data_IF_409994022293
#
_entry.id   IF_409994022293
#
_cell.length_a   1.000
_cell.length_b   1.000
_cell.length_c   1.000
_cell.angle_alpha   90.00
_cell.angle_beta   90.00
_cell.angle_gamma   90.00
#
_symmetry.space_group_name_H-M   'P 1'
#
loop_
_entity.id
_entity.type
_entity.pdbx_description
1 polymer ?
#
# COMPACT_ATOMS: atom_id res chain seq x y z
N UNK A 1 -12.83 13.31 -23.73
CA UNK A 1 -13.01 11.84 -24.44
C UNK A 1 -13.34 10.95 -23.24
N UNK A 2 -13.16 11.25 -22.26
CA UNK A 2 -14.20 10.66 -20.94
C UNK A 2 -13.05 9.03 -20.53
N UNK A 3 -12.03 8.93 -21.09
CA UNK A 3 -11.30 7.62 -20.99
C UNK A 3 -10.24 7.29 -19.63
N UNK A 4 -10.05 8.48 -19.21
CA UNK A 4 -9.00 8.56 -17.70
C UNK A 4 -9.52 9.32 -16.94
N UNK A 5 -9.83 8.99 -15.94
CA UNK A 5 -9.76 9.66 -14.60
C UNK A 5 -8.56 10.11 -13.40
N UNK A 6 -8.55 11.49 -13.07
CA UNK A 6 -8.09 11.49 -12.34
C UNK A 6 -8.64 12.24 -10.92
N UNK A 7 -7.77 11.27 -9.63
CA UNK A 7 -8.50 11.29 -8.39
C UNK A 7 -7.95 11.94 -7.56
N UNK A 8 -7.39 13.01 -6.92
CA UNK A 8 -6.60 13.96 -5.82
C UNK A 8 -7.38 13.91 -4.61
N UNK A 9 -6.75 13.27 -3.60
CA UNK A 9 -7.66 13.74 -2.27
C UNK A 9 -7.18 15.04 -1.90
N UNK A 10 -8.06 15.69 -1.12
CA UNK A 10 -7.82 16.91 -1.10
C UNK A 10 -6.71 17.44 0.22
N UNK A 11 -5.98 18.55 0.04
CA UNK A 11 -4.92 18.77 0.94
C UNK A 11 -3.94 17.60 1.19
N UNK A 12 -3.60 16.75 0.29
CA UNK A 12 -2.18 15.68 0.42
C UNK A 12 -2.19 15.33 -0.79
N UNK A 13 -0.76 14.70 -0.94
CA UNK A 13 -0.67 14.56 -2.71
C UNK A 13 -0.91 13.36 -2.47
N UNK A 14 -1.69 12.39 -2.27
CA UNK A 14 -2.26 11.43 -3.12
C UNK A 14 -3.08 11.71 -4.08
N UNK A 15 -2.76 10.75 -5.17
CA UNK A 15 -3.66 11.04 -6.45
C UNK A 15 -3.50 9.38 -6.92
N UNK A 16 -4.84 9.50 -7.53
CA UNK A 16 -5.09 7.67 -8.28
C UNK A 16 -5.62 7.97 -9.62
N UNK A 17 -4.53 7.53 -10.64
CA UNK A 17 -4.72 7.65 -12.10
C UNK A 17 -5.76 6.15 -12.92
N UNK A 18 -6.87 6.82 -13.26
CA UNK A 18 -7.79 5.53 -13.89
C UNK A 18 -8.05 5.68 -15.15
N UNK A 19 -7.99 4.61 -15.92
CA UNK A 19 -8.29 4.53 -17.16
C UNK A 19 -9.28 3.51 -17.68
N UNK A 20 -10.26 3.87 -18.59
CA UNK A 20 -11.59 2.59 -19.06
C UNK A 20 -10.67 1.79 -20.08
N UNK A 21 -11.50 0.84 -19.72
CA UNK A 21 -11.22 -0.31 -20.72
C UNK A 21 -11.77 -1.38 -20.35
N UNK A 22 -12.47 -2.23 -21.35
CA UNK A 22 -13.48 -3.39 -21.43
C UNK A 22 -14.52 -3.11 -20.35
N UNK A 23 -14.86 -2.34 -20.42
CA UNK A 23 -16.43 -1.83 -19.87
C UNK A 23 -16.49 -1.51 -18.21
N UNK A 24 -14.81 -1.25 -17.47
CA UNK A 24 -14.66 -0.88 -16.20
C UNK A 24 -13.31 0.24 -16.05
N UNK A 25 -13.65 0.59 -14.96
CA UNK A 25 -12.02 1.30 -15.01
C UNK A 25 -11.09 0.86 -13.87
N UNK A 26 -10.27 0.76 -14.83
CA UNK A 26 -9.06 0.24 -14.48
C UNK A 26 -7.69 1.05 -13.50
N UNK A 27 -7.18 1.01 -12.23
CA UNK A 27 -5.89 1.33 -11.63
C UNK A 27 -4.97 1.72 -12.73
N UNK A 28 -4.28 2.92 -13.06
CA UNK A 28 -2.99 2.67 -13.93
C UNK A 28 -2.46 3.14 -13.31
N UNK A 29 -1.31 2.20 -12.03
CA UNK A 29 0.12 2.59 -11.64
C UNK A 29 1.11 3.21 -11.91
N UNK A 30 1.34 4.31 -10.91
CA UNK A 30 2.51 5.00 -11.08
C UNK A 30 3.95 3.91 -11.38
N UNK A 31 4.81 4.48 -12.15
CA UNK A 31 6.06 3.62 -12.98
C UNK A 31 7.22 3.82 -11.82
N UNK A 32 7.09 5.04 -10.79
CA UNK A 32 8.08 4.79 -9.82
C UNK A 32 7.73 5.68 -8.58
N UNK A 33 7.91 5.07 -7.31
CA UNK A 33 7.75 5.09 -6.11
C UNK A 33 9.13 5.80 -5.58
N UNK A 34 9.65 7.22 -5.89
CA UNK A 34 10.20 7.46 -5.01
C UNK A 34 9.99 7.24 -3.51
N UNK A 35 11.24 6.44 -2.86
CA UNK A 35 10.75 5.82 -1.57
C UNK A 35 10.14 6.68 0.03
N UNK A 36 9.81 7.94 -0.10
CA UNK A 36 8.82 8.75 0.00
C UNK A 36 7.44 8.07 -1.03
N UNK A 37 6.76 7.66 0.10
CA UNK A 37 5.14 7.40 -0.54
C UNK A 37 4.58 9.05 -1.11
N UNK A 38 4.93 9.66 -0.63
CA UNK A 38 4.59 10.88 -1.28
C UNK A 38 4.99 11.64 -2.63
N UNK A 39 5.64 10.91 -3.41
CA UNK A 39 6.17 11.04 -4.78
C UNK A 39 5.77 10.02 -6.06
N UNK A 40 4.75 9.34 -6.13
CA UNK A 40 3.98 8.53 -7.17
C UNK A 40 4.57 9.59 -8.70
N UNK A 41 5.41 9.06 -9.69
CA UNK A 41 5.40 9.89 -10.67
C UNK A 41 5.28 8.36 -11.97
N UNK A 42 4.91 8.74 -13.33
CA UNK A 42 4.35 8.49 -14.41
C UNK A 42 5.50 8.53 -15.73
N UNK A 43 6.09 7.46 -16.38
CA UNK A 43 6.39 7.68 -17.69
C UNK A 43 5.61 8.57 -18.54
N UNK A 44 6.45 9.41 -19.08
CA UNK A 44 5.52 10.45 -19.98
C UNK A 44 5.11 9.29 -21.32
N UNK A 45 6.39 8.53 -21.91
CA UNK A 45 5.89 7.49 -22.58
C UNK A 45 4.99 6.30 -23.02
N UNK A 46 5.01 5.91 -21.33
CA UNK A 46 3.97 4.65 -21.38
C UNK A 46 2.48 5.04 -21.03
N UNK A 47 2.35 6.56 -21.07
CA UNK A 47 1.16 7.42 -20.80
C UNK A 47 0.92 8.05 -22.46
N UNK A 48 1.99 8.54 -22.99
CA UNK A 48 1.39 8.93 -24.26
C UNK A 48 0.95 7.55 -25.46
N UNK A 49 1.83 6.29 -25.02
CA UNK A 49 1.56 5.10 -25.32
C UNK A 49 -0.34 4.28 -24.98
N UNK A 50 -0.46 4.63 -23.99
CA UNK A 50 -1.75 4.44 -22.89
C UNK A 50 -2.21 5.71 -23.65
N UNK A 51 -2.35 6.31 -24.75
CA UNK A 51 -3.22 7.20 -24.69
C UNK A 51 -4.04 7.99 -23.84
N UNK A 52 -2.91 8.53 -23.32
CA UNK A 52 -3.90 9.66 -21.99
C UNK A 52 -3.40 11.26 -22.50
N UNK A 53 -4.65 11.83 -22.37
CA UNK A 53 -4.86 13.24 -22.70
C UNK A 53 -3.83 14.15 -22.54
N UNK A 54 -3.02 14.94 -23.27
CA UNK A 54 -1.90 15.76 -22.36
C UNK A 54 -2.37 16.45 -21.35
N UNK A 55 -3.66 17.18 -21.55
CA UNK A 55 -4.18 18.06 -19.98
C UNK A 55 -3.59 17.42 -18.96
N UNK A 56 -4.22 16.12 -18.69
CA UNK A 56 -4.50 14.84 -17.85
C UNK A 56 -2.32 15.09 -17.86
N UNK A 57 -2.11 14.41 -18.56
CA UNK A 57 -0.50 14.26 -18.34
C UNK A 57 0.78 15.53 -17.92
N UNK A 58 -0.31 17.24 -18.08
CA UNK A 58 0.73 18.10 -17.64
C UNK A 58 -0.01 18.30 -16.25
N UNK A 59 -0.63 17.54 -15.64
CA UNK A 59 -1.06 17.28 -14.18
C UNK A 59 -0.20 16.51 -13.55
N UNK A 60 0.29 15.73 -13.91
CA UNK A 60 0.52 14.65 -13.42
C UNK A 60 2.12 14.83 -12.93
N UNK A 61 2.71 14.67 -11.82
CA UNK A 61 4.48 14.51 -11.69
C UNK A 61 4.62 13.55 -12.64
N UNK A 62 5.62 14.02 -13.74
CA UNK A 62 6.17 12.63 -14.46
C UNK A 62 7.60 12.73 -13.72
N UNK A 63 8.43 11.20 -14.16
CA UNK A 63 9.38 10.69 -13.58
C UNK A 63 10.15 11.67 -14.69
N UNK A 64 11.15 12.18 -13.97
CA UNK A 64 12.60 12.80 -14.77
C UNK A 64 13.44 11.46 -15.34
N UNK A 65 14.05 12.44 -16.69
CA UNK A 65 14.93 10.91 -17.47
C UNK A 65 15.76 10.73 -16.65
N UNK A 66 16.31 11.57 -15.78
CA UNK A 66 17.66 11.16 -15.17
C UNK A 66 17.53 10.52 -13.51
N UNK A 67 16.69 10.05 -13.71
CA UNK A 67 16.23 9.31 -11.94
C UNK A 67 16.48 7.88 -12.50
N UNK A 68 16.95 7.93 -13.85
CA UNK A 68 17.03 6.25 -14.08
C UNK A 68 18.67 5.49 -13.85
N UNK A 69 19.09 6.08 -12.97
CA UNK A 69 20.61 6.21 -12.56
C UNK A 69 19.92 4.92 -10.88
N UNK A 70 19.85 3.81 -11.76
CA UNK A 70 19.89 3.01 -10.56
C UNK A 70 20.95 2.67 -10.04
N UNK A 71 20.95 2.87 -8.52
CA UNK A 71 22.40 1.87 -7.73
C UNK A 71 22.49 0.59 -8.34
N UNK A 72 23.69 0.39 -8.77
CA UNK A 72 24.48 -0.97 -8.96
C UNK A 72 24.28 -1.86 -7.80
N UNK A 73 22.73 -2.66 -7.46
CA UNK A 73 22.94 -4.33 -6.73
C UNK A 73 22.68 -4.97 -7.62
N UNK A 74 24.04 -5.68 -7.56
CA UNK A 74 24.24 -6.84 -8.09
C UNK A 74 23.43 -7.44 -8.90
N UNK A 75 23.36 -7.72 -10.19
CA UNK A 75 22.89 -8.61 -11.46
C UNK A 75 22.52 -10.37 -10.83
N UNK A 76 21.10 -10.33 -10.67
CA UNK A 76 20.51 -11.15 -9.91
C UNK A 76 19.27 -11.06 -11.17
N UNK A 77 19.24 -11.62 -12.31
CA UNK A 77 17.97 -11.00 -13.04
C UNK A 77 16.54 -11.39 -11.83
N UNK A 78 15.62 -10.71 -11.96
CA UNK A 78 13.92 -10.65 -11.03
C UNK A 78 13.54 -11.83 -12.21
N UNK A 79 13.34 -12.66 -11.84
CA UNK A 79 12.50 -13.37 -12.81
C UNK A 79 11.05 -13.05 -12.57
N UNK A 80 10.00 -13.00 -13.51
CA UNK A 80 8.60 -12.20 -13.73
C UNK A 80 7.67 -12.62 -12.83
N UNK A 81 8.73 -13.71 -11.39
CA UNK A 81 7.77 -14.47 -10.69
C UNK A 81 7.45 -13.83 -9.38
N UNK A 82 8.12 -12.27 -8.94
CA UNK A 82 8.79 -12.63 -7.46
C UNK A 82 7.20 -11.31 -7.99
N UNK A 83 5.97 -11.07 -8.71
CA UNK A 83 5.38 -10.23 -8.45
C UNK A 83 4.44 -10.38 -7.26
N UNK A 84 4.36 -9.60 -6.07
CA UNK A 84 4.08 -10.23 -4.43
C UNK A 84 1.92 -10.16 -5.21
N UNK A 85 1.60 -10.99 -4.95
CA UNK A 85 0.60 -11.20 -4.84
C UNK A 85 -0.36 -10.29 -4.66
N UNK A 86 -1.46 -9.46 -4.94
CA UNK A 86 -2.11 -8.53 -4.41
C UNK A 86 -2.95 -8.61 -3.08
N UNK A 87 -3.38 -10.50 -3.26
CA UNK A 87 -4.54 -10.87 -2.34
C UNK A 87 -4.00 -10.80 -0.86
N UNK A 88 -2.44 -10.96 -0.87
CA UNK A 88 -1.82 -10.60 0.23
C UNK A 88 -1.85 -9.31 0.95
N UNK A 89 -2.34 -8.20 0.12
CA UNK A 89 -2.37 -7.12 0.95
C UNK A 89 -3.59 -6.91 1.21
N UNK A 90 -4.43 -6.05 2.56
CA UNK A 90 -5.28 -5.49 3.02
C UNK A 90 -5.57 -4.73 2.08
N UNK A 91 -6.81 -4.23 1.22
CA UNK A 91 -7.72 -2.90 0.59
C UNK A 91 -8.98 -2.34 1.02
N UNK A 92 -9.08 -3.30 2.33
CA UNK A 92 -10.27 -2.85 2.93
C UNK A 92 -10.99 -1.40 3.19
N UNK A 93 -12.25 -0.70 3.94
CA UNK A 93 -12.06 0.18 4.60
C UNK A 93 -12.07 0.61 6.04
N UNK A 94 -12.08 1.70 6.28
CA UNK A 94 -11.90 2.04 8.07
C UNK A 94 -13.03 2.08 8.33
N UNK A 95 -13.69 0.60 8.59
CA UNK A 95 -15.38 1.05 8.68
C UNK A 95 -15.16 0.50 10.25
N UNK A 96 -14.92 0.24 10.77
CA UNK A 96 -14.60 -0.37 11.94
C UNK A 96 -14.51 -1.54 12.40
N UNK A 97 -14.29 -2.35 11.58
CA UNK A 97 -13.69 -3.52 11.69
C UNK A 97 -12.97 -3.47 12.15
N UNK A 98 -12.31 -5.13 13.09
CA UNK A 98 -11.47 -5.29 13.60
C UNK A 98 -10.46 -6.34 13.12
N UNK A 99 -8.86 -6.36 13.43
CA UNK A 99 -7.91 -7.13 13.23
C UNK A 99 -7.12 -7.60 14.47
N UNK A 100 -6.71 -8.41 14.35
CA UNK A 100 -5.68 -8.94 14.96
C UNK A 100 -4.14 -8.12 14.34
N UNK A 101 -3.45 -7.95 14.81
CA UNK A 101 -1.56 -7.81 14.43
C UNK A 101 -0.92 -8.91 15.14
N UNK A 102 -0.73 -9.49 14.37
CA UNK A 102 0.59 -10.55 14.42
C UNK A 102 1.43 -9.91 14.81
N UNK A 103 2.37 -8.92 13.55
CA UNK A 103 3.39 -8.86 13.71
C UNK A 103 3.45 -7.06 12.80
N UNK A 104 3.93 -6.72 13.47
CA UNK A 104 4.64 -4.98 13.01
C UNK A 104 6.23 -4.64 12.53
N UNK A 105 6.02 -4.41 11.35
CA UNK A 105 7.56 -4.60 10.57
C UNK A 105 7.86 -3.30 10.69
N UNK A 106 9.25 -2.63 10.63
CA UNK A 106 9.46 -1.44 10.50
C UNK A 106 10.46 -1.57 9.45
N UNK A 107 10.34 -0.49 8.30
CA UNK A 107 10.92 -0.75 6.97
C UNK A 107 12.08 1.50 7.19
N UNK A 108 13.18 1.08 7.42
CA UNK A 108 13.82 2.23 7.44
C UNK A 108 14.03 2.68 6.07
N UNK A 109 14.10 4.27 6.62
CA UNK A 109 14.17 5.21 5.11
C UNK A 109 15.18 4.41 3.70
N UNK A 110 14.92 3.87 2.54
CA UNK A 110 15.87 4.21 1.77
C UNK A 110 15.25 2.47 1.54
N UNK A 111 14.88 2.25 2.20
CA UNK A 111 15.22 0.62 2.13
C UNK A 111 13.47 -0.19 1.18
N UNK A 112 13.59 -1.33 0.50
CA UNK A 112 12.14 -1.72 -0.19
C UNK A 112 11.67 -1.92 1.01
N UNK A 113 10.43 -1.15 0.48
CA UNK A 113 9.27 -1.36 1.52
C UNK A 113 8.45 -2.59 1.87
N UNK A 114 8.69 -3.32 0.41
CA UNK A 114 7.78 -4.56 0.03
C UNK A 114 8.26 -5.78 0.71
N UNK A 115 9.20 -6.14 0.04
CA UNK A 115 10.37 -7.04 0.98
C UNK A 115 10.04 -7.77 1.67
N UNK A 116 10.27 -6.71 2.66
CA UNK A 116 10.23 -7.76 4.23
C UNK A 116 9.26 -7.74 4.93
N UNK A 117 8.54 -7.24 4.48
CA UNK A 117 6.58 -7.05 5.04
C UNK A 117 6.20 -8.50 4.58
N UNK A 118 6.43 -8.69 2.73
CA UNK A 118 6.50 -9.91 2.81
C UNK A 118 6.87 -11.28 3.19
N UNK A 119 8.35 -11.48 3.51
CA UNK A 119 9.02 -12.22 4.18
C UNK A 119 8.55 -12.24 5.75
N UNK A 120 8.28 -11.40 6.51
CA UNK A 120 7.30 -11.57 7.56
C UNK A 120 5.63 -12.53 7.35
N UNK A 121 5.07 -11.94 6.43
CA UNK A 121 3.85 -12.22 5.89
C UNK A 121 4.01 -13.66 5.71
N UNK A 122 4.93 -14.47 5.15
CA UNK A 122 5.29 -16.08 4.68
C UNK A 122 5.35 -16.76 6.22
N UNK A 123 5.74 -15.99 7.42
CA UNK A 123 4.99 -16.81 8.49
C UNK A 123 3.84 -17.13 9.19
N UNK A 124 3.00 -16.27 8.57
CA UNK A 124 1.58 -16.44 9.53
C UNK A 124 0.52 -16.53 7.98
N UNK A 125 -0.11 -17.62 7.68
CA UNK A 125 -0.58 -18.33 6.76
C UNK A 125 -1.91 -17.68 7.12
N UNK A 126 -2.77 -17.34 5.97
CA UNK A 126 -4.30 -16.71 6.01
C UNK A 126 -4.00 -15.50 6.42
N UNK A 127 -2.88 -14.81 6.75
CA UNK A 127 -2.95 -13.19 7.49
C UNK A 127 -2.97 -12.75 5.92
N UNK A 128 -2.91 -11.45 6.04
CA UNK A 128 -2.88 -9.87 4.76
C UNK A 128 -1.54 -9.12 5.30
N UNK A 129 -1.26 -8.04 4.39
CA UNK A 129 -0.28 -7.33 4.63
C UNK A 129 -0.96 -5.62 4.79
N UNK A 130 -1.04 -5.24 5.74
CA UNK A 130 -1.54 -3.71 5.83
C UNK A 130 -0.62 -2.49 6.22
N UNK A 131 -0.17 -1.41 5.28
CA UNK A 131 0.34 -0.63 5.46
C UNK A 131 -0.40 0.76 6.87
N UNK A 132 0.51 0.44 7.39
CA UNK A 132 0.45 1.86 8.90
C UNK A 132 0.18 3.21 8.06
N UNK A 133 -1.22 3.62 8.99
CA UNK A 133 -1.87 4.58 8.25
C UNK A 133 -2.69 4.52 7.37
N UNK A 134 -3.01 3.69 7.07
CA UNK A 134 -4.22 3.43 5.78
C UNK A 134 -5.75 3.68 6.62
N UNK A 135 -5.45 2.96 8.25
CA UNK A 135 -6.56 3.72 8.89
C UNK A 135 -5.57 4.75 10.21
N UNK A 136 -6.59 5.77 10.74
CA UNK A 136 -6.07 6.49 11.35
C UNK A 136 -5.68 5.93 13.07
N UNK A 137 -6.28 4.69 13.63
CA UNK A 137 -6.03 3.69 14.44
C UNK A 137 -4.90 3.17 14.25
N UNK A 138 -3.96 2.95 12.97
CA UNK A 138 -3.05 2.35 12.51
C UNK A 138 -1.61 3.16 13.00
N UNK A 139 -0.76 3.06 13.12
CA UNK A 139 0.90 3.39 13.44
C UNK A 139 0.93 3.58 11.92
N UNK A 140 1.31 4.78 11.66
CA UNK A 140 1.80 5.03 10.40
C UNK A 140 2.98 4.78 10.24
N UNK A 141 4.22 5.13 11.17
CA UNK A 141 5.61 5.71 11.37
C UNK A 141 6.39 5.33 13.11
N UNK A 142 7.61 5.20 13.06
CA UNK A 142 8.28 5.09 14.05
C UNK A 142 9.10 6.09 13.43
N UNK A 143 10.40 6.76 15.07
CA UNK A 143 11.27 7.51 14.52
C UNK A 143 12.27 6.20 13.62
N UNK A 144 12.34 4.94 13.35
CA UNK A 144 12.93 4.36 12.70
C UNK A 144 12.54 3.53 11.23
N UNK A 145 11.11 4.10 10.61
CA UNK A 145 10.79 4.07 9.42
C UNK A 145 9.23 3.81 9.35
N UNK A 146 8.80 3.60 8.61
CA UNK A 146 7.44 3.27 8.42
C UNK A 146 7.17 1.97 8.73
N UNK A 147 5.85 1.87 9.23
CA UNK A 147 5.25 0.62 9.87
C UNK A 147 4.38 -0.24 9.03
N UNK A 148 4.85 -1.30 8.53
CA UNK A 148 3.26 -2.25 8.45
C UNK A 148 2.78 -3.20 9.21
N UNK A 149 1.87 -3.51 9.17
CA UNK A 149 1.46 -4.72 9.92
C UNK A 149 0.83 -6.07 9.32
N UNK A 150 1.44 -7.14 10.02
CA UNK A 150 0.32 -8.42 9.95
C UNK A 150 -0.40 -8.71 10.23
N UNK A 151 -1.62 -9.04 9.43
CA UNK A 151 -3.12 -9.09 10.16
C UNK A 151 -3.81 -10.40 9.51
N UNK A 152 -4.93 -10.51 11.29
CA UNK A 152 -5.77 -11.08 10.63
C UNK A 152 -7.26 -10.35 11.03
N UNK A 153 -7.57 -10.82 9.87
CA UNK A 153 -8.95 -10.21 9.64
C UNK A 153 -10.39 -10.82 10.43
N UNK A 154 -10.76 -10.03 11.30
CA UNK A 154 -12.13 -10.51 12.38
C UNK A 154 -13.50 -10.01 11.86
N UNK A 155 -13.61 -9.03 10.96
CA UNK A 155 -14.65 -7.93 10.43
C UNK A 155 -15.34 -7.70 11.51
N UNK A 156 -16.08 -7.31 12.10
CA UNK A 156 -16.85 -7.06 13.10
C UNK A 156 -17.22 -7.61 14.47
N UNK A 157 -16.62 -8.59 14.65
CA UNK A 157 -16.68 -9.38 15.80
C UNK A 157 -15.58 -9.17 17.16
N UNK A 158 -15.54 -8.46 18.18
CA UNK A 158 -14.93 -8.31 19.26
C UNK A 158 -14.34 -9.52 19.38
N UNK A 159 -15.46 -10.76 19.61
CA UNK A 159 -15.06 -11.92 20.22
C UNK A 159 -14.01 -13.15 18.91
N UNK A 160 -14.24 -12.80 18.54
CA UNK A 160 -13.28 -13.05 16.78
C UNK A 160 -12.19 -12.81 17.31
N UNK A 161 -12.22 -11.40 16.85
CA UNK A 161 -10.52 -10.89 17.38
C UNK A 161 -9.87 -11.40 18.79
N UNK A 162 -10.73 -11.63 19.74
CA UNK A 162 -9.91 -11.76 21.25
C UNK A 162 -9.48 -13.64 21.14
N UNK A 163 -10.49 -14.27 20.02
CA UNK A 163 -9.61 -15.50 19.70
C UNK A 163 -8.51 -15.62 19.15
N UNK A 164 -8.24 -14.56 17.91
CA UNK A 164 -7.48 -14.68 17.27
C UNK A 164 -6.07 -13.83 18.09
N UNK A 165 -6.45 -13.10 18.80
CA UNK A 165 -5.20 -13.28 20.10
C UNK A 165 -4.66 -13.41 20.97
N UNK A 166 -5.83 -14.51 21.54
CA UNK A 166 -5.48 -15.71 22.38
C UNK A 166 -4.38 -16.94 21.94
N UNK A 167 -5.00 -16.97 20.44
CA UNK A 167 -3.96 -18.20 20.01
C UNK A 167 -3.14 -17.80 18.78
N UNK A 168 -2.65 -16.65 18.25
CA UNK A 168 -1.60 -15.81 17.81
C UNK A 168 -0.79 -15.22 18.93
N UNK A 169 -1.52 -14.49 19.76
CA UNK A 169 -0.72 -13.30 20.89
C UNK A 169 -0.97 -11.80 20.37
N UNK A 170 -0.06 -10.69 20.05
CA UNK A 170 0.01 -9.50 19.00
C UNK A 170 -1.11 -8.67 19.85
N UNK A 171 -1.52 -7.50 18.84
CA UNK A 171 -2.39 -6.70 19.15
C UNK A 171 -3.82 -7.07 18.97
N UNK A 172 -4.82 -6.97 19.03
CA UNK A 172 -6.09 -5.99 18.76
C UNK A 172 -6.19 -4.44 17.94
N UNK A 173 -7.37 -4.59 16.99
CA UNK A 173 -7.43 -3.27 16.73
C UNK A 173 -8.48 -3.00 15.69
N UNK A 174 -9.55 -2.39 16.37
CA UNK A 174 -10.48 -1.56 15.12
C UNK A 174 -10.14 -0.90 13.82
N UNK A 175 -10.10 -0.88 12.80
CA UNK A 175 -9.92 -0.38 11.90
C UNK A 175 -10.89 0.91 11.50
N UNK A 176 -10.67 1.96 12.06
CA UNK A 176 -11.19 3.16 12.19
C UNK A 176 -10.54 4.49 12.14
N UNK A 177 -11.10 5.35 11.88
CA UNK A 177 -10.28 6.74 11.61
C UNK A 177 -10.69 7.66 12.50
N UNK A 178 -10.61 7.26 14.18
CA UNK A 178 -11.19 8.48 14.89
C UNK A 178 -9.56 8.63 15.94
N UNK A 179 -8.21 7.86 15.07
CA UNK A 179 -6.99 7.64 15.93
C UNK A 179 -7.11 6.57 17.30
N UNK A 180 -8.55 5.95 17.41
CA UNK A 180 -8.55 5.06 18.70
C UNK A 180 -6.96 3.68 18.40
N UNK A 181 -6.49 3.67 19.50
CA UNK A 181 -5.35 2.65 19.50
C UNK A 181 -5.63 1.38 20.60
N UNK A 182 -6.64 1.88 21.21
CA UNK A 182 -7.40 0.74 22.19
C UNK A 182 -7.81 -0.60 21.58
N UNK A 183 -6.88 -1.58 22.46
CA UNK A 183 -6.63 -3.07 22.41
C UNK A 183 -8.91 -3.31 23.10
N UNK A 184 -9.13 -4.00 22.10
CA UNK A 184 -10.55 -4.36 22.11
C UNK A 184 -10.75 -5.65 23.32
N UNK A 185 -9.47 -6.20 23.82
CA UNK A 185 -9.11 -7.52 24.22
C UNK A 185 -8.38 -7.33 25.64
#
# INVERSE_FOLDING_TARGET
DGTWLYLAQKQSSNYRLFYWTDNEWKLYRSDNTTGDSVNQCYDKGKLDTAGAPKELTNQLQLCDAQQTQTPKVRDRPITAEEEFPPEDYWYGECDGSYVLIAESVIIPPATDPISEPYRVHKKYPGSKIIRGGACSSLRSRTESGSVYAIIYEAGHSVEKVCELKAKYGGNARSLNNDADFSDPC
#
